data_IF_543231538670
#
_entry.id   IF_543231538670
#
_cell.length_a   1.000
_cell.length_b   1.000
_cell.length_c   1.000
_cell.angle_alpha   90.00
_cell.angle_beta   90.00
_cell.angle_gamma   90.00
#
_symmetry.space_group_name_H-M   'P 1'
#
loop_
_entity.id
_entity.type
_entity.pdbx_description
1 polymer ?
2 non-polymer ?
3 non-polymer ?
4 water ?
#
# COMPACT_ATOMS: atom_id res chain seq x y z
N UNK A 40 14.40 12.76 -19.70
CA UNK A 40 14.12 13.61 -20.89
C UNK A 40 12.61 13.88 -21.07
N UNK A 41 11.76 12.91 -20.70
CA UNK A 41 10.33 13.19 -20.56
C UNK A 41 10.19 14.20 -19.41
N UNK A 42 9.56 15.33 -19.67
CA UNK A 42 9.30 16.30 -18.61
C UNK A 42 7.94 16.04 -17.97
N UNK A 43 7.94 16.10 -16.65
CA UNK A 43 6.75 15.82 -15.85
C UNK A 43 6.26 17.13 -15.31
N UNK A 44 5.01 17.45 -15.60
CA UNK A 44 4.40 18.66 -15.11
C UNK A 44 3.06 18.28 -14.50
N UNK A 45 2.94 18.51 -13.19
CA UNK A 45 1.69 18.32 -12.47
C UNK A 45 0.81 19.56 -12.55
N UNK A 46 -0.47 19.36 -12.83
CA UNK A 46 -1.49 20.41 -12.84
C UNK A 46 -2.33 20.26 -11.55
N UNK A 47 -2.30 21.30 -10.72
CA UNK A 47 -2.97 21.26 -9.42
C UNK A 47 -4.14 22.24 -9.40
N UNK A 48 -4.96 22.17 -8.35
CA UNK A 48 -6.10 23.06 -8.21
C UNK A 48 -7.29 22.43 -7.51
N UNK A 49 -8.18 23.28 -6.99
CA UNK A 49 -9.38 22.81 -6.29
C UNK A 49 -10.33 22.03 -7.21
N UNK A 50 -11.25 21.30 -6.59
CA UNK A 50 -12.31 20.65 -7.33
C UNK A 50 -13.00 21.69 -8.25
N UNK A 51 -13.35 21.25 -9.45
CA UNK A 51 -14.08 22.06 -10.42
C UNK A 51 -13.38 23.32 -10.92
N UNK A 52 -12.17 23.58 -10.45
CA UNK A 52 -11.43 24.78 -10.87
C UNK A 52 -11.09 24.78 -12.37
N UNK A 53 -11.17 23.62 -13.03
CA UNK A 53 -11.00 23.52 -14.50
C UNK A 53 -9.83 22.70 -15.04
N UNK A 54 -9.30 21.81 -14.21
CA UNK A 54 -8.06 21.09 -14.53
C UNK A 54 -8.19 20.16 -15.74
N UNK A 55 -9.23 19.34 -15.76
CA UNK A 55 -9.47 18.38 -16.83
C UNK A 55 -9.72 19.11 -18.17
N UNK A 56 -10.47 20.21 -18.08
CA UNK A 56 -10.73 21.08 -19.24
C UNK A 56 -9.40 21.63 -19.77
N UNK A 57 -8.54 22.10 -18.88
CA UNK A 57 -7.21 22.61 -19.26
C UNK A 57 -6.44 21.54 -20.02
N UNK A 58 -6.09 20.43 -19.35
CA UNK A 58 -5.24 19.40 -19.98
C UNK A 58 -5.85 18.84 -21.27
N UNK A 59 -7.18 18.83 -21.34
CA UNK A 59 -7.84 18.41 -22.57
C UNK A 59 -7.57 19.37 -23.72
N UNK A 60 -7.61 20.67 -23.43
CA UNK A 60 -7.20 21.70 -24.38
C UNK A 60 -5.73 21.53 -24.78
N UNK A 61 -4.86 21.34 -23.79
CA UNK A 61 -3.41 21.29 -24.02
C UNK A 61 -2.99 20.10 -24.87
N UNK A 62 -3.52 18.91 -24.55
CA UNK A 62 -3.18 17.70 -25.30
C UNK A 62 -3.45 17.81 -26.82
N UNK A 63 -4.46 18.60 -27.20
CA UNK A 63 -4.82 18.79 -28.62
C UNK A 63 -3.87 19.75 -29.39
N UNK A 64 -2.92 20.35 -28.69
CA UNK A 64 -2.07 21.40 -29.27
C UNK A 64 -0.75 20.88 -29.81
N UNK A 65 -0.33 19.70 -29.32
CA UNK A 65 0.98 19.15 -29.68
C UNK A 65 1.00 17.62 -29.65
N UNK A 66 1.55 17.02 -30.70
CA UNK A 66 1.84 15.58 -30.75
C UNK A 66 2.76 15.20 -29.58
N UNK A 67 3.72 16.06 -29.29
CA UNK A 67 4.69 15.87 -28.20
C UNK A 67 4.12 16.03 -26.78
N UNK A 68 2.86 16.43 -26.67
CA UNK A 68 2.26 16.66 -25.37
C UNK A 68 1.28 15.53 -25.00
N UNK A 69 1.50 14.91 -23.84
CA UNK A 69 0.57 13.91 -23.33
C UNK A 69 0.12 14.16 -21.90
N UNK A 70 -0.88 13.38 -21.47
CA UNK A 70 -1.68 13.69 -20.29
C UNK A 70 -2.01 12.42 -19.50
N UNK A 71 -2.00 12.50 -18.16
CA UNK A 71 -2.48 11.42 -17.30
C UNK A 71 -3.67 11.92 -16.48
N UNK A 72 -4.90 11.46 -16.81
CA UNK A 72 -6.00 11.91 -15.97
C UNK A 72 -5.87 11.35 -14.55
N UNK A 73 -6.39 12.07 -13.57
CA UNK A 73 -6.46 11.55 -12.19
C UNK A 73 -7.54 10.46 -12.09
N UNK A 74 -7.20 9.29 -11.50
CA UNK A 74 -8.14 8.17 -11.34
C UNK A 74 -9.43 8.50 -10.57
N UNK A 75 -9.33 9.28 -9.49
CA UNK A 75 -10.53 9.67 -8.74
C UNK A 75 -11.57 10.30 -9.68
N UNK A 76 -11.07 11.09 -10.63
CA UNK A 76 -11.91 11.75 -11.63
C UNK A 76 -12.51 10.72 -12.59
N UNK A 77 -11.71 9.72 -12.96
CA UNK A 77 -12.21 8.56 -13.72
C UNK A 77 -13.34 7.85 -12.97
N UNK A 78 -13.23 7.74 -11.66
CA UNK A 78 -14.27 7.09 -10.87
C UNK A 78 -15.47 8.02 -10.69
N UNK A 79 -15.23 9.33 -10.73
CA UNK A 79 -16.26 10.34 -10.44
C UNK A 79 -17.42 10.37 -11.44
N UNK A 80 -17.38 9.44 -12.40
CA UNK A 80 -18.46 9.26 -13.36
C UNK A 80 -19.59 8.43 -12.75
N UNK A 90 -18.88 -2.85 -18.53
CA UNK A 90 -18.47 -1.58 -19.10
C UNK A 90 -16.95 -1.37 -19.07
N UNK A 91 -16.39 -1.19 -17.85
CA UNK A 91 -14.94 -0.99 -17.65
C UNK A 91 -14.24 -2.07 -16.76
N UNK A 92 -13.43 -1.61 -15.80
CA UNK A 92 -12.47 -2.46 -15.08
C UNK A 92 -12.83 -2.77 -13.63
N UNK A 93 -11.96 -3.51 -12.95
CA UNK A 93 -12.11 -3.74 -11.51
C UNK A 93 -11.63 -2.54 -10.68
N UNK A 94 -10.66 -1.79 -11.20
CA UNK A 94 -10.31 -0.51 -10.59
C UNK A 94 -11.50 0.45 -10.59
N UNK A 95 -12.19 0.58 -11.73
CA UNK A 95 -13.40 1.41 -11.83
C UNK A 95 -14.46 0.97 -10.84
N UNK A 96 -14.68 -0.34 -10.77
CA UNK A 96 -15.59 -0.95 -9.81
C UNK A 96 -15.16 -0.68 -8.36
N UNK A 97 -13.88 -0.90 -8.05
CA UNK A 97 -13.35 -0.62 -6.71
C UNK A 97 -13.42 0.85 -6.35
N UNK A 98 -13.07 1.71 -7.31
CA UNK A 98 -13.07 3.15 -7.11
C UNK A 98 -14.47 3.72 -7.11
N UNK A 99 -15.33 3.18 -7.97
CA UNK A 99 -16.77 3.50 -7.94
C UNK A 99 -17.37 3.29 -6.57
N UNK A 100 -17.19 2.09 -6.02
CA UNK A 100 -17.71 1.73 -4.72
C UNK A 100 -17.14 2.54 -3.58
N UNK A 101 -15.82 2.70 -3.55
CA UNK A 101 -15.15 3.35 -2.44
C UNK A 101 -15.38 4.87 -2.40
N UNK A 102 -15.63 5.47 -3.56
CA UNK A 102 -15.97 6.90 -3.61
C UNK A 102 -17.36 7.13 -3.02
N UNK A 103 -18.30 6.24 -3.34
CA UNK A 103 -19.65 6.33 -2.79
C UNK A 103 -19.54 6.21 -1.26
N UNK A 104 -18.94 5.12 -0.77
CA UNK A 104 -18.69 4.93 0.66
C UNK A 104 -18.10 6.19 1.29
N UNK A 105 -17.04 6.71 0.68
CA UNK A 105 -16.42 7.97 1.10
C UNK A 105 -17.40 9.13 1.25
N UNK A 106 -18.32 9.28 0.29
CA UNK A 106 -19.37 10.32 0.39
C UNK A 106 -20.37 10.12 1.53
N UNK A 107 -20.63 8.87 1.89
CA UNK A 107 -21.63 8.60 2.93
C UNK A 107 -21.03 8.66 4.32
N UNK A 108 -19.80 8.19 4.47
CA UNK A 108 -19.17 8.13 5.79
C UNK A 108 -17.66 8.35 5.76
N UNK A 109 -17.20 9.59 5.45
CA UNK A 109 -15.77 9.85 5.29
C UNK A 109 -14.93 9.34 6.47
N UNK A 110 -15.47 9.44 7.68
CA UNK A 110 -14.76 9.04 8.90
C UNK A 110 -14.40 7.54 8.90
N UNK A 111 -15.23 6.74 8.23
CA UNK A 111 -14.94 5.33 8.04
C UNK A 111 -13.99 5.05 6.87
N UNK A 112 -14.15 5.79 5.77
CA UNK A 112 -13.53 5.36 4.50
C UNK A 112 -12.35 6.14 3.95
N UNK A 113 -11.90 7.16 4.69
CA UNK A 113 -10.88 8.09 4.21
C UNK A 113 -9.50 7.46 4.00
N UNK A 114 -9.07 6.63 4.94
CA UNK A 114 -7.76 5.99 4.83
C UNK A 114 -7.71 5.08 3.61
N UNK A 115 -8.68 4.17 3.52
CA UNK A 115 -8.79 3.21 2.44
C UNK A 115 -8.85 3.92 1.10
N UNK A 116 -9.66 4.98 1.06
CA UNK A 116 -9.85 5.80 -0.13
C UNK A 116 -8.55 6.51 -0.53
N UNK A 117 -7.82 7.03 0.45
CA UNK A 117 -6.57 7.74 0.19
C UNK A 117 -5.44 6.81 -0.24
N UNK A 118 -5.41 5.62 0.36
CA UNK A 118 -4.47 4.59 -0.06
C UNK A 118 -4.76 4.20 -1.52
N UNK A 119 -6.03 3.98 -1.84
CA UNK A 119 -6.39 3.52 -3.19
C UNK A 119 -6.29 4.55 -4.30
N UNK A 120 -6.53 5.82 -3.96
CA UNK A 120 -6.46 6.93 -4.92
C UNK A 120 -5.03 7.15 -5.37
N UNK A 121 -4.10 6.95 -4.45
CA UNK A 121 -2.69 7.20 -4.66
C UNK A 121 -1.99 6.02 -5.31
N UNK A 122 -2.32 4.81 -4.90
CA UNK A 122 -1.77 3.64 -5.57
C UNK A 122 -2.21 3.61 -7.04
N UNK A 123 -3.48 3.91 -7.27
CA UNK A 123 -4.02 4.01 -8.63
C UNK A 123 -3.38 5.12 -9.44
N UNK A 124 -3.05 6.24 -8.80
CA UNK A 124 -2.35 7.32 -9.49
C UNK A 124 -0.93 6.92 -9.84
N UNK A 125 -0.20 6.38 -8.87
CA UNK A 125 1.20 6.00 -9.04
C UNK A 125 1.31 5.06 -10.23
N UNK A 126 0.45 4.05 -10.26
CA UNK A 126 0.39 3.10 -11.35
C UNK A 126 0.00 3.76 -12.67
N UNK A 127 -1.03 4.61 -12.64
CA UNK A 127 -1.46 5.32 -13.85
C UNK A 127 -0.31 6.12 -14.46
N UNK A 128 0.46 6.80 -13.61
CA UNK A 128 1.54 7.66 -14.07
C UNK A 128 2.72 6.85 -14.63
N UNK A 129 2.96 5.67 -14.06
CA UNK A 129 3.95 4.71 -14.59
C UNK A 129 3.64 4.24 -16.02
N UNK A 130 2.42 3.77 -16.23
CA UNK A 130 1.99 3.26 -17.55
C UNK A 130 2.03 4.31 -18.66
N UNK A 131 1.95 5.59 -18.26
CA UNK A 131 2.07 6.70 -19.20
C UNK A 131 3.52 6.92 -19.53
N UNK A 132 4.35 6.93 -18.49
CA UNK A 132 5.76 7.20 -18.58
C UNK A 132 6.54 6.09 -19.26
N UNK A 133 6.05 4.86 -19.15
CA UNK A 133 6.76 3.72 -19.72
C UNK A 133 6.16 3.20 -21.02
N UNK A 134 5.05 3.83 -21.44
CA UNK A 134 4.34 3.45 -22.68
C UNK A 134 3.75 4.59 -23.51
N UNK A 135 4.04 5.83 -23.13
CA UNK A 135 3.60 7.01 -23.90
C UNK A 135 4.79 7.92 -24.21
N UNK A 136 4.58 8.84 -25.15
CA UNK A 136 5.59 9.84 -25.56
C UNK A 136 6.83 9.23 -26.19
N UNK A 137 6.69 8.00 -26.65
CA UNK A 137 7.76 7.32 -27.37
C UNK A 137 7.65 7.71 -28.84
N UNK A 138 8.73 8.21 -29.43
CA UNK A 138 9.92 8.66 -28.70
C UNK A 138 10.19 10.11 -29.11
N UNK A 139 9.28 10.98 -28.71
CA UNK A 139 9.17 12.35 -29.24
C UNK A 139 10.42 13.20 -29.03
N UNK A 140 10.48 14.33 -29.74
CA UNK A 140 11.63 15.23 -29.70
C UNK A 140 11.64 16.04 -28.42
N UNK A 141 10.47 16.49 -27.99
CA UNK A 141 10.35 17.31 -26.79
C UNK A 141 9.18 16.83 -25.91
N UNK A 142 9.30 15.61 -25.33
CA UNK A 142 8.19 15.03 -24.58
C UNK A 142 7.86 15.82 -23.30
N UNK A 143 6.57 16.00 -23.06
CA UNK A 143 6.05 16.61 -21.84
C UNK A 143 4.83 15.78 -21.48
N UNK A 144 4.78 15.26 -20.25
CA UNK A 144 3.62 14.54 -19.76
C UNK A 144 2.96 15.41 -18.67
N UNK A 145 1.66 15.68 -18.84
CA UNK A 145 0.91 16.51 -17.88
C UNK A 145 0.04 15.64 -16.97
N UNK A 146 0.49 15.41 -15.75
CA UNK A 146 -0.32 14.70 -14.75
C UNK A 146 -1.46 15.58 -14.21
N UNK A 147 -2.71 15.11 -14.27
CA UNK A 147 -3.79 15.74 -13.52
C UNK A 147 -3.63 15.40 -12.03
N UNK A 148 -3.12 16.39 -11.28
CA UNK A 148 -2.68 16.26 -9.87
C UNK A 148 -1.49 15.33 -9.65
N UNK A 149 -1.13 15.08 -8.39
CA UNK A 149 0.10 14.38 -8.07
C UNK A 149 0.02 13.60 -6.76
N UNK A 150 1.05 12.82 -6.45
CA UNK A 150 1.06 12.11 -5.18
C UNK A 150 1.22 13.08 -4.00
N UNK A 151 1.85 14.24 -4.26
CA UNK A 151 1.95 15.35 -3.32
C UNK A 151 0.62 16.01 -2.98
N UNK A 152 -0.23 16.22 -3.99
CA UNK A 152 -1.54 16.75 -3.69
C UNK A 152 -2.42 15.72 -3.01
N UNK A 153 -2.19 14.43 -3.30
CA UNK A 153 -2.83 13.31 -2.60
C UNK A 153 -2.56 13.39 -1.09
N UNK A 154 -1.29 13.54 -0.75
CA UNK A 154 -0.82 13.56 0.64
C UNK A 154 -1.02 14.94 1.29
N UNK A 155 -0.33 15.93 0.76
CA UNK A 155 -0.25 17.24 1.42
C UNK A 155 -1.44 18.15 1.21
N UNK A 156 -2.49 17.65 0.57
CA UNK A 156 -3.71 18.43 0.44
C UNK A 156 -4.97 17.70 0.93
N UNK A 157 -5.29 16.59 0.30
CA UNK A 157 -6.54 15.90 0.60
C UNK A 157 -6.44 14.98 1.84
N UNK A 158 -5.35 14.22 1.96
CA UNK A 158 -5.17 13.31 3.11
C UNK A 158 -4.95 14.12 4.38
N UNK A 159 -4.05 15.09 4.31
CA UNK A 159 -3.88 16.07 5.38
C UNK A 159 -5.18 16.81 5.74
N UNK A 160 -5.88 17.34 4.74
CA UNK A 160 -7.17 17.99 5.01
C UNK A 160 -8.17 17.08 5.73
N UNK A 161 -8.32 15.85 5.25
CA UNK A 161 -9.19 14.85 5.89
C UNK A 161 -8.81 14.56 7.35
N UNK A 162 -7.50 14.47 7.64
CA UNK A 162 -7.02 14.27 9.01
C UNK A 162 -7.32 15.48 9.89
N UNK A 163 -7.25 16.68 9.31
CA UNK A 163 -7.51 17.91 10.06
C UNK A 163 -9.00 18.02 10.37
N UNK A 164 -9.81 17.56 9.42
CA UNK A 164 -11.26 17.54 9.57
C UNK A 164 -11.71 16.26 10.29
N UNK A 165 -10.74 15.60 10.92
CA UNK A 165 -10.95 14.45 11.80
C UNK A 165 -11.45 13.16 11.16
N UNK A 166 -11.40 13.06 9.84
CA UNK A 166 -11.81 11.86 9.12
C UNK A 166 -10.79 10.72 9.21
N UNK A 167 -9.54 11.05 9.54
CA UNK A 167 -8.58 10.02 9.91
C UNK A 167 -8.04 10.33 11.29
N UNK A 168 -7.72 9.31 12.08
CA UNK A 168 -7.07 9.51 13.36
C UNK A 168 -5.55 9.48 13.18
N UNK A 169 -4.80 9.80 14.25
CA UNK A 169 -3.33 9.82 14.21
C UNK A 169 -2.70 8.53 13.66
N UNK A 170 -3.21 7.38 14.10
CA UNK A 170 -2.77 6.06 13.58
C UNK A 170 -2.93 6.01 12.08
N UNK A 171 -4.13 6.27 11.59
CA UNK A 171 -4.38 6.18 10.14
C UNK A 171 -3.45 7.09 9.34
N UNK A 172 -3.39 8.36 9.75
CA UNK A 172 -2.57 9.37 9.08
C UNK A 172 -1.08 9.04 9.13
N UNK A 173 -0.59 8.58 10.28
CA UNK A 173 0.82 8.17 10.41
C UNK A 173 1.10 6.87 9.65
N UNK A 174 0.14 5.96 9.62
CA UNK A 174 0.27 4.80 8.73
C UNK A 174 0.28 5.25 7.25
N UNK A 175 -0.61 6.18 6.89
CA UNK A 175 -0.67 6.62 5.49
C UNK A 175 0.65 7.24 5.00
N UNK A 176 1.22 8.11 5.84
CA UNK A 176 2.43 8.84 5.49
C UNK A 176 3.60 7.90 5.35
N UNK A 177 3.67 6.94 6.27
CA UNK A 177 4.71 5.92 6.27
C UNK A 177 4.59 5.14 4.95
N UNK A 178 3.39 4.63 4.71
CA UNK A 178 2.99 4.03 3.43
C UNK A 178 3.40 4.91 2.23
N UNK A 179 3.16 6.22 2.34
CA UNK A 179 3.44 7.18 1.26
C UNK A 179 4.93 7.44 1.05
N UNK A 180 5.69 7.58 2.16
CA UNK A 180 7.14 7.80 2.08
C UNK A 180 7.90 6.67 1.39
N UNK A 181 7.29 5.49 1.35
CA UNK A 181 7.96 4.26 0.92
C UNK A 181 7.41 3.70 -0.38
N UNK A 182 6.10 3.81 -0.58
CA UNK A 182 5.44 3.48 -1.84
C UNK A 182 6.01 4.32 -2.97
N UNK A 183 6.30 5.58 -2.69
CA UNK A 183 7.02 6.42 -3.65
C UNK A 183 8.49 6.03 -3.80
N UNK A 184 9.11 5.52 -2.74
CA UNK A 184 10.54 5.21 -2.76
C UNK A 184 10.94 4.03 -3.66
N UNK A 185 10.15 2.96 -3.60
CA UNK A 185 10.45 1.74 -4.35
C UNK A 185 9.90 1.80 -5.76
N UNK A 186 8.71 2.38 -5.89
CA UNK A 186 7.97 2.31 -7.14
C UNK A 186 7.82 3.65 -7.85
N UNK A 187 7.96 4.76 -7.14
CA UNK A 187 7.56 6.06 -7.68
C UNK A 187 8.66 7.11 -7.75
N UNK A 188 9.88 6.65 -7.99
CA UNK A 188 11.06 7.51 -8.04
C UNK A 188 11.16 8.29 -9.36
N UNK A 189 10.94 7.59 -10.47
CA UNK A 189 11.04 8.19 -11.79
C UNK A 189 9.83 9.10 -12.11
N UNK A 190 9.05 9.39 -11.07
CA UNK A 190 7.87 10.25 -11.21
C UNK A 190 8.16 11.67 -10.74
N UNK A 191 9.39 11.91 -10.28
CA UNK A 191 9.79 13.21 -9.77
C UNK A 191 9.47 14.38 -10.72
N UNK A 192 8.83 15.41 -10.18
CA UNK A 192 8.29 16.52 -10.97
C UNK A 192 9.35 17.49 -11.47
N UNK A 193 9.26 17.84 -12.74
CA UNK A 193 10.07 18.89 -13.35
C UNK A 193 9.50 20.28 -13.04
N UNK A 194 8.17 20.38 -13.04
CA UNK A 194 7.49 21.60 -12.61
C UNK A 194 6.04 21.37 -12.20
N UNK A 195 5.40 22.43 -11.75
CA UNK A 195 4.01 22.37 -11.32
C UNK A 195 3.27 23.56 -11.90
N UNK A 196 2.08 23.31 -12.43
CA UNK A 196 1.20 24.40 -12.83
C UNK A 196 0.03 24.42 -11.86
N UNK A 197 -0.25 25.60 -11.30
CA UNK A 197 -1.35 25.80 -10.35
C UNK A 197 -2.53 26.54 -10.98
N UNK A 198 -3.65 25.86 -11.14
CA UNK A 198 -4.86 26.54 -11.61
C UNK A 198 -5.63 27.09 -10.42
N UNK A 199 -5.62 28.42 -10.31
CA UNK A 199 -6.20 29.14 -9.20
C UNK A 199 -7.58 29.72 -9.52
N UNK A 200 -8.60 29.19 -8.86
CA UNK A 200 -9.97 29.68 -8.95
C UNK A 200 -10.58 29.76 -7.54
N UNK A 201 -11.49 30.70 -7.31
CA UNK A 201 -12.10 30.89 -5.97
C UNK A 201 -13.10 29.77 -5.65
N UNK A 202 -13.43 29.59 -4.35
CA UNK A 202 -14.36 28.50 -3.98
C UNK A 202 -15.75 28.68 -4.56
N UNK A 203 -16.16 29.93 -4.73
CA UNK A 203 -17.43 30.25 -5.39
C UNK A 203 -17.37 29.88 -6.86
N UNK A 204 -16.28 30.25 -7.53
CA UNK A 204 -16.05 29.83 -8.93
C UNK A 204 -16.25 28.32 -9.01
N UNK A 205 -15.56 27.61 -8.13
CA UNK A 205 -15.63 26.14 -8.05
C UNK A 205 -17.05 25.59 -7.81
N UNK A 206 -17.79 26.16 -6.84
CA UNK A 206 -19.15 25.68 -6.54
C UNK A 206 -20.06 25.81 -7.76
N UNK A 207 -19.92 26.93 -8.45
CA UNK A 207 -20.59 27.16 -9.72
C UNK A 207 -20.25 26.04 -10.71
N UNK A 208 -18.96 25.73 -10.83
CA UNK A 208 -18.52 24.73 -11.80
C UNK A 208 -18.95 23.30 -11.47
N UNK A 209 -18.98 22.96 -10.17
CA UNK A 209 -19.61 21.71 -9.73
C UNK A 209 -21.08 21.67 -10.15
N UNK A 210 -21.77 22.79 -9.95
CA UNK A 210 -23.12 22.95 -10.47
C UNK A 210 -23.15 22.72 -11.98
N UNK A 211 -22.29 23.41 -12.73
CA UNK A 211 -22.21 23.26 -14.21
C UNK A 211 -21.99 21.81 -14.68
N UNK A 212 -21.08 21.11 -14.00
CA UNK A 212 -20.68 19.74 -14.36
C UNK A 212 -21.80 18.72 -14.20
N UNK A 213 -22.72 18.98 -13.27
CA UNK A 213 -23.96 18.20 -13.16
C UNK A 213 -23.86 16.82 -12.55
N UNK A 214 -22.70 16.49 -11.97
CA UNK A 214 -22.54 15.27 -11.18
C UNK A 214 -23.41 15.41 -9.93
N UNK A 215 -24.47 14.60 -9.85
CA UNK A 215 -25.42 14.71 -8.73
C UNK A 215 -24.87 14.25 -7.39
N UNK A 216 -23.84 13.40 -7.45
CA UNK A 216 -23.15 12.91 -6.27
C UNK A 216 -22.36 14.04 -5.62
N UNK A 217 -21.93 14.98 -6.46
CA UNK A 217 -21.16 16.15 -6.04
C UNK A 217 -22.02 17.34 -5.66
N UNK A 218 -23.31 17.29 -6.03
CA UNK A 218 -24.20 18.44 -5.87
C UNK A 218 -24.54 18.76 -4.43
N UNK A 219 -23.99 17.95 -3.51
CA UNK A 219 -24.15 18.15 -2.08
C UNK A 219 -22.87 18.60 -1.38
N UNK A 220 -21.80 18.81 -2.15
CA UNK A 220 -20.54 19.32 -1.59
C UNK A 220 -20.70 20.80 -1.21
N UNK A 221 -20.54 21.10 0.09
CA UNK A 221 -20.81 22.47 0.57
C UNK A 221 -19.70 23.43 0.20
N UNK A 222 -20.05 24.73 0.18
CA UNK A 222 -19.08 25.81 0.01
C UNK A 222 -17.90 25.67 0.98
N UNK A 223 -18.20 25.34 2.22
CA UNK A 223 -17.24 25.19 3.33
C UNK A 223 -16.05 24.27 3.01
N UNK A 224 -16.35 23.10 2.45
CA UNK A 224 -15.33 22.14 2.07
C UNK A 224 -14.38 22.75 1.04
N UNK A 225 -14.95 23.30 -0.05
CA UNK A 225 -14.16 23.96 -1.09
C UNK A 225 -13.26 25.05 -0.54
N UNK A 226 -13.77 25.78 0.47
CA UNK A 226 -13.01 26.83 1.16
C UNK A 226 -11.79 26.27 1.89
N UNK A 227 -11.91 25.05 2.43
CA UNK A 227 -10.80 24.37 3.12
C UNK A 227 -9.67 24.02 2.16
N UNK A 228 -10.02 23.34 1.06
CA UNK A 228 -9.05 22.89 0.07
C UNK A 228 -8.39 24.09 -0.58
N UNK A 229 -9.14 25.19 -0.63
CA UNK A 229 -8.59 26.45 -1.14
C UNK A 229 -7.39 26.97 -0.35
N UNK A 230 -7.49 26.95 0.99
CA UNK A 230 -6.37 27.36 1.85
C UNK A 230 -5.18 26.44 1.66
N UNK A 231 -5.44 25.13 1.63
CA UNK A 231 -4.38 24.12 1.49
C UNK A 231 -3.47 24.38 0.28
N UNK A 232 -4.08 24.70 -0.86
CA UNK A 232 -3.35 25.04 -2.09
C UNK A 232 -2.54 26.35 -1.97
N UNK A 233 -3.16 27.42 -1.48
CA UNK A 233 -2.45 28.70 -1.28
C UNK A 233 -1.14 28.50 -0.49
N UNK A 234 -1.22 27.83 0.66
CA UNK A 234 -0.01 27.67 1.50
C UNK A 234 1.05 26.79 0.86
N UNK A 235 0.64 25.76 0.12
CA UNK A 235 1.60 24.95 -0.63
C UNK A 235 2.17 25.67 -1.86
N UNK A 236 1.29 26.15 -2.73
CA UNK A 236 1.71 26.59 -4.06
C UNK A 236 1.87 28.10 -4.28
N UNK A 237 1.22 28.91 -3.44
CA UNK A 237 1.34 30.37 -3.58
C UNK A 237 2.33 30.96 -2.59
N UNK A 238 1.96 30.98 -1.30
CA UNK A 238 2.87 31.47 -0.25
C UNK A 238 4.13 30.59 -0.16
N UNK A 239 4.04 29.38 -0.69
CA UNK A 239 5.11 28.36 -0.63
C UNK A 239 5.63 28.11 0.80
N UNK A 240 4.72 28.08 1.78
CA UNK A 240 5.10 27.84 3.19
C UNK A 240 5.42 26.36 3.46
N UNK A 241 4.45 25.51 3.15
CA UNK A 241 4.41 24.09 3.54
C UNK A 241 5.71 23.31 3.29
N UNK A 242 6.20 22.66 4.34
CA UNK A 242 7.42 21.85 4.28
C UNK A 242 7.07 20.39 4.06
N UNK A 243 7.90 19.69 3.29
CA UNK A 243 7.65 18.29 2.94
C UNK A 243 8.90 17.45 3.22
N UNK A 244 8.75 16.12 3.18
CA UNK A 244 9.87 15.19 3.39
C UNK A 244 10.64 14.89 2.10
N UNK A 245 10.10 15.35 0.96
CA UNK A 245 10.76 15.27 -0.34
C UNK A 245 11.46 16.60 -0.61
N UNK A 246 12.79 16.58 -0.58
CA UNK A 246 13.56 17.84 -0.60
C UNK A 246 13.70 18.47 -1.98
N UNK A 247 13.68 17.66 -3.03
CA UNK A 247 13.69 18.18 -4.41
C UNK A 247 12.48 19.10 -4.67
N UNK A 248 11.39 18.85 -3.95
CA UNK A 248 10.13 19.58 -4.09
C UNK A 248 10.20 20.99 -3.47
N UNK A 249 11.37 21.34 -2.95
CA UNK A 249 11.64 22.70 -2.46
C UNK A 249 12.09 23.58 -3.63
N UNK A 250 12.93 23.01 -4.50
CA UNK A 250 13.46 23.69 -5.67
C UNK A 250 12.39 23.87 -6.75
N UNK A 251 11.69 22.77 -7.06
CA UNK A 251 10.67 22.71 -8.12
C UNK A 251 10.04 24.06 -8.49
N UNK A 252 10.11 24.42 -9.80
CA UNK A 252 9.48 25.65 -10.29
C UNK A 252 7.97 25.53 -10.35
N UNK A 253 7.30 26.55 -9.82
CA UNK A 253 5.85 26.67 -9.84
C UNK A 253 5.45 27.79 -10.78
N UNK A 254 4.36 27.58 -11.52
CA UNK A 254 3.71 28.64 -12.30
C UNK A 254 2.25 28.72 -11.87
N UNK A 255 1.77 29.94 -11.61
CA UNK A 255 0.39 30.14 -11.13
C UNK A 255 -0.48 30.79 -12.21
N UNK A 256 -1.66 30.23 -12.45
CA UNK A 256 -2.58 30.72 -13.49
C UNK A 256 -4.01 31.00 -12.98
N UNK A 257 -4.47 32.23 -13.22
CA UNK A 257 -5.81 32.68 -12.83
C UNK A 257 -6.89 32.22 -13.79
N UNK A 258 -7.67 31.22 -13.37
CA UNK A 258 -8.68 30.65 -14.26
C UNK A 258 -10.13 30.98 -13.84
N UNK A 259 -10.29 32.10 -13.15
CA UNK A 259 -11.62 32.58 -12.74
C UNK A 259 -12.52 32.98 -13.92
N UNK A 260 -11.94 33.58 -14.96
CA UNK A 260 -12.68 33.83 -16.19
C UNK A 260 -12.78 32.54 -17.03
N UNK A 261 -13.90 32.36 -17.73
CA UNK A 261 -14.09 31.21 -18.61
C UNK A 261 -12.98 31.17 -19.69
N UNK A 262 -12.44 30.00 -19.98
CA UNK A 262 -11.33 29.91 -20.92
C UNK A 262 -11.47 28.87 -22.05
N UNK A 263 -12.66 28.31 -22.22
CA UNK A 263 -12.85 27.22 -23.21
C UNK A 263 -12.70 27.70 -24.65
N UNK A 264 -12.90 29.01 -24.84
CA UNK A 264 -12.90 29.62 -26.14
C UNK A 264 -11.92 30.76 -26.14
N UNK A 265 -11.09 30.82 -25.10
CA UNK A 265 -10.19 31.94 -24.84
C UNK A 265 -9.06 31.50 -23.89
N UNK A 266 -8.17 30.66 -24.41
CA UNK A 266 -7.09 30.07 -23.59
C UNK A 266 -5.69 30.39 -24.08
N UNK A 267 -5.60 31.15 -25.17
CA UNK A 267 -4.32 31.36 -25.82
C UNK A 267 -3.28 32.02 -24.94
N UNK A 268 -3.70 32.88 -24.00
CA UNK A 268 -2.74 33.57 -23.13
C UNK A 268 -2.27 32.70 -21.95
N UNK A 269 -3.09 31.74 -21.52
CA UNK A 269 -2.66 30.76 -20.51
C UNK A 269 -1.66 29.77 -21.12
N UNK A 270 -1.89 29.40 -22.37
CA UNK A 270 -1.03 28.44 -23.07
C UNK A 270 0.34 29.04 -23.39
N UNK A 271 0.37 30.31 -23.82
CA UNK A 271 1.64 31.07 -23.93
C UNK A 271 2.48 31.03 -22.64
N UNK A 272 1.84 31.13 -21.48
CA UNK A 272 2.62 31.13 -20.23
C UNK A 272 3.17 29.75 -19.92
N UNK A 273 2.38 28.71 -20.17
CA UNK A 273 2.86 27.34 -20.11
C UNK A 273 4.07 27.14 -21.05
N UNK A 274 3.92 27.54 -22.32
CA UNK A 274 5.01 27.40 -23.30
C UNK A 274 6.25 28.12 -22.83
N UNK A 275 6.06 29.25 -22.15
CA UNK A 275 7.16 30.03 -21.63
C UNK A 275 7.79 29.32 -20.43
N UNK A 276 6.92 28.85 -19.54
CA UNK A 276 7.32 28.11 -18.34
C UNK A 276 8.10 26.84 -18.71
N UNK A 277 7.68 26.14 -19.76
CA UNK A 277 8.36 24.91 -20.21
C UNK A 277 9.76 25.20 -20.74
N UNK A 278 9.93 26.36 -21.36
CA UNK A 278 11.23 26.75 -21.92
C UNK A 278 12.23 27.05 -20.83
N UNK A 279 11.77 27.60 -19.71
CA UNK A 279 12.63 27.85 -18.53
C UNK A 279 13.13 26.54 -17.93
N UNK A 280 12.69 25.42 -18.48
CA UNK A 280 12.95 24.11 -17.90
C UNK A 280 13.90 23.30 -18.77
N UNK B 38 17.45 -18.79 -5.99
CA UNK B 38 18.76 -19.46 -5.76
C UNK B 38 19.93 -18.47 -5.67
N UNK B 39 19.65 -17.19 -5.91
CA UNK B 39 20.71 -16.18 -6.05
C UNK B 39 20.49 -14.90 -5.23
N UNK B 40 21.34 -14.67 -4.22
CA UNK B 40 22.35 -15.63 -3.76
C UNK B 40 21.94 -16.26 -2.43
N UNK B 41 21.29 -15.46 -1.59
CA UNK B 41 20.75 -15.93 -0.31
C UNK B 41 19.46 -16.71 -0.59
N UNK B 42 19.37 -17.92 -0.03
CA UNK B 42 18.15 -18.73 -0.14
C UNK B 42 17.11 -18.18 0.83
N UNK B 43 15.84 -18.18 0.40
CA UNK B 43 14.78 -17.57 1.18
C UNK B 43 13.68 -18.58 1.49
N UNK B 44 13.53 -18.92 2.76
CA UNK B 44 12.58 -19.92 3.19
C UNK B 44 11.64 -19.31 4.23
N UNK B 45 10.35 -19.50 4.02
CA UNK B 45 9.33 -19.06 4.95
C UNK B 45 8.94 -20.18 5.93
N UNK B 46 8.86 -19.84 7.22
CA UNK B 46 8.32 -20.72 8.25
C UNK B 46 6.84 -20.36 8.45
N UNK B 47 5.95 -21.32 8.21
CA UNK B 47 4.50 -21.09 8.19
C UNK B 47 3.80 -21.98 9.18
N UNK B 48 2.85 -21.41 9.93
CA UNK B 48 2.08 -22.17 10.89
C UNK B 48 1.13 -21.30 11.71
N UNK B 49 0.09 -21.93 12.24
CA UNK B 49 -0.92 -21.22 13.05
C UNK B 49 -0.34 -20.39 14.18
N UNK B 50 -1.17 -19.51 14.72
CA UNK B 50 -0.83 -18.69 15.90
C UNK B 50 -0.32 -19.56 17.06
N UNK B 51 0.85 -19.20 17.57
CA UNK B 51 1.56 -19.95 18.62
C UNK B 51 1.90 -21.42 18.26
N UNK B 52 1.94 -21.75 16.97
CA UNK B 52 2.39 -23.10 16.57
C UNK B 52 3.84 -23.39 16.98
N UNK B 53 4.64 -22.33 17.13
CA UNK B 53 6.04 -22.47 17.54
C UNK B 53 7.10 -21.90 16.61
N UNK B 54 6.67 -21.12 15.62
CA UNK B 54 7.59 -20.57 14.63
C UNK B 54 8.76 -19.79 15.25
N UNK B 55 8.47 -18.92 16.21
CA UNK B 55 9.49 -18.03 16.78
C UNK B 55 10.50 -18.77 17.66
N UNK B 56 10.06 -19.85 18.31
CA UNK B 56 10.97 -20.72 19.06
C UNK B 56 11.90 -21.40 18.06
N UNK B 57 11.32 -21.92 16.97
CA UNK B 57 12.08 -22.71 16.00
C UNK B 57 13.08 -21.88 15.18
N UNK B 58 12.73 -20.64 14.88
CA UNK B 58 13.66 -19.75 14.15
C UNK B 58 14.79 -19.24 15.03
N UNK B 59 14.50 -18.98 16.30
CA UNK B 59 15.56 -18.65 17.25
C UNK B 59 16.49 -19.83 17.46
N UNK B 60 15.92 -21.04 17.39
CA UNK B 60 16.71 -22.26 17.42
C UNK B 60 17.61 -22.36 16.18
N UNK B 61 17.01 -22.31 14.99
CA UNK B 61 17.76 -22.41 13.73
C UNK B 61 18.85 -21.34 13.57
N UNK B 62 18.57 -20.11 13.98
CA UNK B 62 19.54 -19.02 13.79
C UNK B 62 20.88 -19.22 14.52
N UNK B 63 20.85 -19.91 15.65
CA UNK B 63 22.04 -20.22 16.48
C UNK B 63 22.88 -21.39 15.95
N UNK B 64 22.34 -22.11 14.98
CA UNK B 64 22.95 -23.36 14.51
C UNK B 64 23.93 -23.12 13.37
N UNK B 65 23.78 -22.02 12.66
CA UNK B 65 24.71 -21.65 11.59
C UNK B 65 24.89 -20.14 11.52
N UNK B 66 26.14 -19.69 11.43
CA UNK B 66 26.40 -18.28 11.16
C UNK B 66 25.99 -17.94 9.73
N UNK B 67 25.77 -18.96 8.92
CA UNK B 67 25.20 -18.79 7.57
C UNK B 67 23.65 -18.67 7.54
N UNK B 68 23.01 -18.83 8.69
CA UNK B 68 21.54 -18.75 8.73
C UNK B 68 21.09 -17.52 9.53
N UNK B 69 20.17 -16.74 8.97
CA UNK B 69 19.60 -15.60 9.71
C UNK B 69 18.07 -15.57 9.61
N UNK B 70 17.44 -14.76 10.43
CA UNK B 70 15.98 -14.77 10.62
C UNK B 70 15.36 -13.39 10.43
N UNK B 71 14.26 -13.31 9.68
CA UNK B 71 13.45 -12.08 9.64
C UNK B 71 12.12 -12.34 10.36
N UNK B 72 11.98 -11.86 11.60
CA UNK B 72 10.79 -12.16 12.39
C UNK B 72 9.57 -11.32 11.98
N UNK B 73 8.38 -11.76 12.38
CA UNK B 73 7.14 -11.11 11.96
C UNK B 73 6.96 -9.72 12.58
N UNK B 74 6.67 -8.71 11.75
CA UNK B 74 6.38 -7.37 12.27
C UNK B 74 5.29 -7.42 13.35
N UNK B 75 4.20 -8.13 13.04
CA UNK B 75 3.11 -8.26 13.99
C UNK B 75 3.57 -8.85 15.32
N UNK B 76 4.48 -9.82 15.25
CA UNK B 76 4.94 -10.50 16.46
C UNK B 76 5.70 -9.58 17.44
N UNK B 77 6.33 -8.54 16.92
CA UNK B 77 7.02 -7.52 17.74
C UNK B 77 6.08 -6.44 18.25
N UNK B 78 5.02 -6.15 17.49
CA UNK B 78 4.00 -5.18 17.92
C UNK B 78 3.36 -5.66 19.22
N UNK B 79 3.23 -6.99 19.33
CA UNK B 79 2.63 -7.65 20.50
C UNK B 79 3.62 -7.72 21.67
N UNK B 80 3.72 -6.63 22.44
CA UNK B 80 4.61 -6.58 23.63
C UNK B 80 4.34 -5.40 24.56
N UNK B 90 12.47 4.49 24.22
CA UNK B 90 11.25 4.39 23.42
C UNK B 90 11.47 3.66 22.09
N UNK B 91 10.37 3.18 21.50
CA UNK B 91 10.39 2.42 20.23
C UNK B 91 9.97 3.25 19.02
N UNK B 92 10.05 2.63 17.84
CA UNK B 92 9.98 3.33 16.55
C UNK B 92 8.56 3.61 16.05
N UNK B 93 8.48 4.34 14.94
CA UNK B 93 7.20 4.75 14.31
C UNK B 93 6.27 3.58 13.99
N UNK B 94 6.78 2.60 13.23
CA UNK B 94 6.00 1.41 12.90
C UNK B 94 5.54 0.67 14.17
N UNK B 95 6.45 0.57 15.13
CA UNK B 95 6.18 -0.11 16.39
C UNK B 95 5.11 0.59 17.20
N UNK B 96 5.13 1.92 17.15
CA UNK B 96 4.11 2.78 17.72
C UNK B 96 2.76 2.51 17.04
N UNK B 97 2.71 2.71 15.73
CA UNK B 97 1.54 2.40 14.92
C UNK B 97 1.04 0.98 15.09
N UNK B 98 1.97 0.02 15.09
CA UNK B 98 1.65 -1.39 15.17
C UNK B 98 0.80 -1.77 16.38
N UNK B 99 1.25 -1.35 17.56
CA UNK B 99 0.51 -1.62 18.80
C UNK B 99 -0.91 -1.06 18.78
N UNK B 100 -1.03 0.17 18.29
CA UNK B 100 -2.33 0.82 18.13
C UNK B 100 -3.24 0.04 17.20
N UNK B 101 -2.84 -0.17 15.96
CA UNK B 101 -3.70 -0.91 15.02
C UNK B 101 -3.89 -2.37 15.48
N UNK B 102 -2.92 -2.92 16.20
CA UNK B 102 -3.05 -4.25 16.79
C UNK B 102 -4.13 -4.24 17.86
N UNK B 103 -4.10 -3.25 18.75
CA UNK B 103 -5.08 -3.17 19.85
C UNK B 103 -6.47 -2.90 19.28
N UNK B 104 -6.54 -2.08 18.22
CA UNK B 104 -7.82 -1.75 17.60
C UNK B 104 -8.36 -2.91 16.80
N UNK B 105 -7.47 -3.69 16.20
CA UNK B 105 -7.86 -4.89 15.48
C UNK B 105 -8.55 -5.85 16.44
N UNK B 106 -8.03 -5.98 17.66
CA UNK B 106 -8.63 -6.85 18.67
C UNK B 106 -10.03 -6.36 19.09
N UNK B 107 -10.22 -5.05 19.09
CA UNK B 107 -11.45 -4.46 19.62
C UNK B 107 -12.62 -4.40 18.66
N UNK B 108 -12.34 -4.23 17.36
CA UNK B 108 -13.37 -4.09 16.35
C UNK B 108 -12.75 -4.47 15.00
N UNK B 109 -12.72 -5.78 14.67
CA UNK B 109 -11.95 -6.22 13.51
C UNK B 109 -12.62 -5.91 12.18
N UNK B 110 -13.93 -5.67 12.20
CA UNK B 110 -14.67 -5.40 10.98
C UNK B 110 -14.49 -3.94 10.56
N UNK B 111 -13.94 -3.13 11.45
CA UNK B 111 -13.51 -1.77 11.13
C UNK B 111 -12.01 -1.69 10.76
N UNK B 112 -11.18 -2.53 11.37
CA UNK B 112 -9.71 -2.36 11.25
C UNK B 112 -8.91 -3.38 10.42
N UNK B 113 -9.57 -4.43 9.95
CA UNK B 113 -8.90 -5.50 9.22
C UNK B 113 -8.18 -5.03 7.96
N UNK B 114 -8.82 -4.18 7.18
CA UNK B 114 -8.12 -3.61 6.01
C UNK B 114 -6.88 -2.82 6.43
N UNK B 115 -7.01 -1.95 7.42
CA UNK B 115 -5.90 -1.10 7.86
C UNK B 115 -4.80 -1.93 8.48
N UNK B 116 -5.17 -2.93 9.28
CA UNK B 116 -4.17 -3.81 9.89
C UNK B 116 -3.43 -4.63 8.84
N UNK B 117 -4.18 -5.26 7.95
CA UNK B 117 -3.61 -6.12 6.92
C UNK B 117 -2.63 -5.41 6.00
N UNK B 118 -2.99 -4.21 5.51
CA UNK B 118 -2.11 -3.54 4.55
C UNK B 118 -0.81 -3.07 5.25
N UNK B 119 -0.91 -2.73 6.53
CA UNK B 119 0.24 -2.28 7.29
C UNK B 119 1.16 -3.40 7.73
N UNK B 120 0.55 -4.52 8.12
CA UNK B 120 1.29 -5.75 8.41
C UNK B 120 2.08 -6.23 7.18
N UNK B 121 1.46 -6.20 6.01
CA UNK B 121 2.13 -6.61 4.77
C UNK B 121 3.26 -5.67 4.40
N UNK B 122 3.03 -4.35 4.45
CA UNK B 122 4.08 -3.39 4.15
C UNK B 122 5.30 -3.61 5.04
N UNK B 123 5.07 -3.60 6.36
CA UNK B 123 6.16 -3.80 7.31
C UNK B 123 6.93 -5.09 7.05
N UNK B 124 6.23 -6.15 6.64
CA UNK B 124 6.90 -7.40 6.31
C UNK B 124 7.80 -7.23 5.09
N UNK B 125 7.24 -6.70 4.01
CA UNK B 125 7.98 -6.46 2.77
C UNK B 125 9.21 -5.60 3.06
N UNK B 126 9.04 -4.65 3.97
CA UNK B 126 10.12 -3.75 4.39
C UNK B 126 11.23 -4.44 5.15
N UNK B 127 10.86 -5.27 6.13
CA UNK B 127 11.84 -5.96 6.98
C UNK B 127 12.57 -7.09 6.24
N UNK B 128 11.89 -7.71 5.28
CA UNK B 128 12.51 -8.77 4.50
C UNK B 128 13.50 -8.18 3.48
N UNK B 129 13.04 -7.21 2.69
CA UNK B 129 13.90 -6.50 1.74
C UNK B 129 15.14 -5.90 2.38
N UNK B 130 14.99 -5.36 3.59
CA UNK B 130 16.12 -4.82 4.35
C UNK B 130 17.20 -5.88 4.61
N UNK B 131 16.80 -7.03 5.17
CA UNK B 131 17.73 -8.08 5.55
C UNK B 131 18.31 -8.83 4.34
N UNK B 132 17.60 -8.80 3.22
CA UNK B 132 18.07 -9.39 1.96
C UNK B 132 19.46 -8.90 1.51
N UNK B 133 19.65 -7.59 1.46
CA UNK B 133 20.98 -7.01 1.22
C UNK B 133 21.77 -6.77 2.50
N UNK B 134 21.10 -6.24 3.51
CA UNK B 134 21.69 -5.99 4.83
C UNK B 134 22.56 -7.11 5.37
N UNK B 135 21.94 -8.22 5.77
CA UNK B 135 22.63 -9.34 6.43
C UNK B 135 23.19 -10.37 5.44
N UNK B 136 24.12 -11.21 5.92
CA UNK B 136 24.63 -12.40 5.19
C UNK B 136 25.46 -12.11 3.92
N UNK B 137 26.19 -10.99 3.96
CA UNK B 137 27.01 -10.56 2.82
C UNK B 137 28.08 -11.58 2.45
N UNK B 138 28.81 -12.06 3.46
CA UNK B 138 29.82 -13.10 3.28
C UNK B 138 29.34 -14.43 3.87
N UNK B 139 28.96 -15.34 2.99
CA UNK B 139 28.50 -16.66 3.39
C UNK B 139 28.58 -17.56 2.19
N UNK B 140 28.99 -18.79 2.41
CA UNK B 140 29.12 -19.77 1.34
C UNK B 140 27.73 -20.25 0.97
N UNK B 141 26.88 -20.39 2.00
CA UNK B 141 25.59 -21.04 1.85
C UNK B 141 24.55 -20.27 2.68
N UNK B 142 24.22 -19.02 2.27
CA UNK B 142 23.40 -18.18 3.13
C UNK B 142 21.91 -18.54 3.04
N UNK B 143 21.22 -18.55 4.17
CA UNK B 143 19.79 -18.85 4.18
C UNK B 143 19.09 -17.85 5.08
N UNK B 144 18.10 -17.17 4.51
CA UNK B 144 17.25 -16.27 5.25
C UNK B 144 15.94 -17.01 5.56
N UNK B 145 15.69 -17.23 6.84
CA UNK B 145 14.43 -17.78 7.30
C UNK B 145 13.46 -16.64 7.59
N UNK B 146 12.28 -16.69 6.97
CA UNK B 146 11.23 -15.69 7.21
C UNK B 146 10.21 -16.23 8.21
N UNK B 147 9.86 -15.43 9.22
CA UNK B 147 8.69 -15.77 10.02
C UNK B 147 7.50 -15.26 9.20
N UNK B 148 6.84 -16.22 8.55
CA UNK B 148 5.73 -16.01 7.59
C UNK B 148 6.07 -15.18 6.37
N UNK B 149 5.16 -15.25 5.40
CA UNK B 149 5.36 -14.71 4.07
C UNK B 149 4.28 -13.70 3.68
N UNK B 150 4.53 -12.97 2.59
CA UNK B 150 3.47 -12.15 1.98
C UNK B 150 2.25 -12.97 1.56
N UNK B 151 2.43 -14.29 1.44
CA UNK B 151 1.37 -15.17 0.94
C UNK B 151 0.46 -15.66 2.03
N UNK B 152 1.02 -15.91 3.21
CA UNK B 152 0.20 -16.15 4.39
C UNK B 152 -0.60 -14.90 4.74
N UNK B 153 0.03 -13.73 4.63
CA UNK B 153 -0.62 -12.42 4.86
C UNK B 153 -1.97 -12.34 4.14
N UNK B 154 -1.96 -12.73 2.87
CA UNK B 154 -3.12 -12.69 2.00
C UNK B 154 -4.02 -13.93 2.13
N UNK B 155 -3.43 -15.12 1.95
CA UNK B 155 -4.23 -16.32 1.66
C UNK B 155 -4.67 -17.07 2.90
N UNK B 156 -4.06 -16.76 4.04
CA UNK B 156 -4.50 -17.27 5.32
C UNK B 156 -5.24 -16.17 6.10
N UNK B 157 -4.52 -15.09 6.42
CA UNK B 157 -5.10 -14.07 7.29
C UNK B 157 -6.12 -13.13 6.63
N UNK B 158 -5.75 -12.46 5.55
CA UNK B 158 -6.68 -11.53 4.87
C UNK B 158 -7.90 -12.28 4.30
N UNK B 159 -7.63 -13.36 3.57
CA UNK B 159 -8.67 -14.28 3.08
C UNK B 159 -9.69 -14.69 4.15
N UNK B 160 -9.21 -15.14 5.30
CA UNK B 160 -10.10 -15.55 6.40
C UNK B 160 -10.91 -14.39 6.94
N UNK B 161 -10.28 -13.23 7.11
CA UNK B 161 -10.99 -12.04 7.60
C UNK B 161 -12.14 -11.65 6.68
N UNK B 162 -11.92 -11.84 5.38
CA UNK B 162 -12.93 -11.60 4.37
C UNK B 162 -14.06 -12.62 4.54
N UNK B 163 -13.71 -13.90 4.47
CA UNK B 163 -14.66 -15.00 4.62
C UNK B 163 -15.43 -14.93 5.95
N UNK B 164 -14.87 -14.19 6.90
CA UNK B 164 -15.50 -14.02 8.21
C UNK B 164 -16.23 -12.69 8.35
N UNK B 165 -16.29 -11.93 7.25
CA UNK B 165 -17.04 -10.66 7.17
C UNK B 165 -16.43 -9.47 7.93
N UNK B 166 -15.12 -9.54 8.15
CA UNK B 166 -14.35 -8.43 8.74
C UNK B 166 -13.87 -7.46 7.65
N UNK B 167 -13.79 -7.94 6.42
CA UNK B 167 -13.68 -7.03 5.30
C UNK B 167 -14.88 -7.25 4.37
N UNK B 168 -15.48 -6.17 3.89
CA UNK B 168 -16.46 -6.26 2.80
C UNK B 168 -15.73 -6.55 1.49
N UNK B 169 -16.50 -6.77 0.41
CA UNK B 169 -15.95 -7.15 -0.90
C UNK B 169 -14.98 -6.12 -1.50
N UNK B 170 -15.29 -4.84 -1.32
CA UNK B 170 -14.45 -3.77 -1.87
C UNK B 170 -13.13 -3.71 -1.11
N UNK B 171 -13.18 -3.91 0.20
CA UNK B 171 -11.94 -3.99 1.00
C UNK B 171 -11.01 -5.14 0.56
N UNK B 172 -11.59 -6.31 0.30
CA UNK B 172 -10.86 -7.49 -0.18
C UNK B 172 -10.33 -7.32 -1.61
N UNK B 173 -11.15 -6.75 -2.49
CA UNK B 173 -10.69 -6.46 -3.85
C UNK B 173 -9.57 -5.40 -3.83
N UNK B 174 -9.72 -4.36 -3.02
CA UNK B 174 -8.68 -3.32 -2.95
C UNK B 174 -7.38 -3.92 -2.43
N UNK B 175 -7.48 -4.67 -1.34
CA UNK B 175 -6.31 -5.30 -0.75
C UNK B 175 -5.60 -6.18 -1.78
N UNK B 176 -6.37 -7.04 -2.45
CA UNK B 176 -5.80 -7.96 -3.43
C UNK B 176 -5.10 -7.23 -4.56
N UNK B 177 -5.75 -6.17 -5.04
CA UNK B 177 -5.19 -5.33 -6.08
C UNK B 177 -3.87 -4.71 -5.62
N UNK B 178 -3.88 -4.08 -4.47
CA UNK B 178 -2.67 -3.53 -3.88
C UNK B 178 -1.60 -4.62 -3.71
N UNK B 179 -2.03 -5.79 -3.25
CA UNK B 179 -1.13 -6.92 -3.05
C UNK B 179 -0.44 -7.30 -4.37
N UNK B 180 -1.23 -7.61 -5.40
CA UNK B 180 -0.69 -7.93 -6.74
C UNK B 180 0.37 -6.91 -7.14
N UNK B 181 -0.12 -5.80 -7.70
CA UNK B 181 0.69 -4.75 -8.30
C UNK B 181 2.10 -4.64 -7.70
N UNK B 182 2.15 -4.64 -6.38
CA UNK B 182 3.38 -4.46 -5.63
C UNK B 182 4.27 -5.71 -5.55
N UNK B 183 3.72 -6.86 -5.15
CA UNK B 183 4.52 -8.09 -5.11
C UNK B 183 4.88 -8.58 -6.52
N UNK B 184 4.33 -7.91 -7.51
CA UNK B 184 4.70 -8.08 -8.89
C UNK B 184 5.72 -7.03 -9.35
N UNK B 185 6.11 -6.15 -8.43
CA UNK B 185 7.15 -5.16 -8.67
C UNK B 185 8.52 -5.66 -8.25
N UNK B 186 8.61 -6.93 -7.84
CA UNK B 186 9.81 -7.42 -7.17
C UNK B 186 10.49 -8.58 -7.87
N UNK B 187 10.47 -8.57 -9.20
CA UNK B 187 11.14 -9.59 -10.00
C UNK B 187 11.09 -10.97 -9.37
N UNK B 188 12.22 -11.39 -8.81
CA UNK B 188 12.33 -12.68 -8.14
C UNK B 188 13.10 -12.52 -6.83
N UNK B 189 12.84 -11.41 -6.14
CA UNK B 189 13.72 -10.94 -5.07
C UNK B 189 13.28 -11.38 -3.68
N UNK B 190 11.98 -11.32 -3.42
CA UNK B 190 11.43 -11.89 -2.21
C UNK B 190 10.81 -13.26 -2.47
N UNK B 191 10.76 -13.67 -3.74
CA UNK B 191 10.23 -14.98 -4.10
C UNK B 191 10.99 -16.10 -3.41
N UNK B 192 10.26 -17.01 -2.77
CA UNK B 192 10.83 -18.04 -1.92
C UNK B 192 11.35 -19.23 -2.71
N UNK B 193 12.34 -19.92 -2.13
CA UNK B 193 12.87 -21.17 -2.67
C UNK B 193 12.22 -22.39 -2.02
N UNK B 194 11.46 -22.15 -0.95
CA UNK B 194 10.80 -23.22 -0.20
C UNK B 194 10.01 -22.72 0.99
N UNK B 195 9.25 -23.64 1.58
CA UNK B 195 8.37 -23.36 2.70
C UNK B 195 8.46 -24.45 3.77
N UNK B 196 8.74 -24.06 5.00
CA UNK B 196 8.66 -25.01 6.11
C UNK B 196 7.35 -24.81 6.87
N UNK B 197 6.42 -25.75 6.70
CA UNK B 197 5.14 -25.69 7.41
C UNK B 197 5.29 -26.35 8.78
N UNK B 198 5.18 -25.57 9.85
CA UNK B 198 5.17 -26.12 11.20
C UNK B 198 3.73 -26.49 11.61
N UNK B 199 3.45 -27.79 11.54
CA UNK B 199 2.12 -28.36 11.68
C UNK B 199 1.76 -28.65 13.13
N UNK B 200 0.57 -28.24 13.52
CA UNK B 200 0.13 -28.39 14.92
C UNK B 200 -1.36 -28.66 14.97
N UNK B 201 -1.88 -28.89 16.18
CA UNK B 201 -3.34 -28.90 16.40
C UNK B 201 -3.76 -27.52 16.89
N UNK B 202 -5.04 -27.15 16.68
CA UNK B 202 -5.53 -25.93 17.32
C UNK B 202 -5.49 -25.99 18.84
N UNK B 203 -5.60 -27.19 19.40
CA UNK B 203 -5.47 -27.41 20.85
C UNK B 203 -4.08 -27.11 21.39
N UNK B 204 -3.05 -27.59 20.68
CA UNK B 204 -1.65 -27.30 21.08
C UNK B 204 -1.47 -25.79 21.03
N UNK B 205 -1.95 -25.20 19.95
CA UNK B 205 -1.87 -23.76 19.73
C UNK B 205 -2.62 -22.96 20.78
N UNK B 206 -3.71 -23.53 21.34
CA UNK B 206 -4.51 -22.83 22.36
C UNK B 206 -3.78 -22.80 23.70
N UNK B 207 -3.19 -23.95 24.05
CA UNK B 207 -2.42 -24.08 25.27
C UNK B 207 -1.20 -23.15 25.24
N UNK B 208 -0.46 -23.21 24.15
CA UNK B 208 0.76 -22.42 23.97
C UNK B 208 0.54 -20.92 23.94
N UNK B 209 -0.71 -20.51 23.71
CA UNK B 209 -1.10 -19.10 23.87
C UNK B 209 -1.19 -18.71 25.36
N UNK B 210 -1.68 -19.60 26.20
CA UNK B 210 -1.74 -19.26 27.62
C UNK B 210 -0.38 -19.42 28.29
N UNK B 211 0.44 -20.35 27.80
CA UNK B 211 1.82 -20.49 28.27
C UNK B 211 2.63 -19.25 27.92
N UNK B 212 2.32 -18.69 26.75
CA UNK B 212 2.94 -17.46 26.26
C UNK B 212 2.47 -16.27 27.09
N UNK B 213 1.17 -16.22 27.39
CA UNK B 213 0.62 -15.27 28.34
C UNK B 213 0.38 -13.85 27.82
N UNK B 214 0.15 -13.71 26.52
CA UNK B 214 -0.16 -12.39 25.95
C UNK B 214 -1.59 -12.02 26.31
N UNK B 215 -1.74 -11.03 27.20
CA UNK B 215 -3.03 -10.67 27.82
C UNK B 215 -4.21 -10.57 26.85
N UNK B 216 -3.94 -10.03 25.65
CA UNK B 216 -4.98 -9.81 24.64
C UNK B 216 -5.29 -11.08 23.83
N UNK B 217 -4.29 -11.94 23.71
CA UNK B 217 -4.39 -13.18 22.94
C UNK B 217 -5.18 -14.27 23.66
N UNK B 218 -5.31 -14.15 24.98
CA UNK B 218 -6.02 -15.15 25.79
C UNK B 218 -7.45 -15.30 25.29
N UNK B 219 -7.99 -14.20 24.75
CA UNK B 219 -9.35 -14.16 24.25
C UNK B 219 -9.59 -14.87 22.92
N UNK B 220 -8.53 -15.13 22.16
CA UNK B 220 -8.67 -15.81 20.86
C UNK B 220 -9.32 -17.17 21.10
N UNK B 221 -10.45 -17.44 20.40
CA UNK B 221 -11.20 -18.68 20.57
C UNK B 221 -10.57 -19.84 19.83
N UNK B 222 -10.93 -21.06 20.22
CA UNK B 222 -10.44 -22.28 19.55
C UNK B 222 -10.92 -22.35 18.11
N UNK B 223 -12.19 -22.04 17.89
CA UNK B 223 -12.80 -22.05 16.55
C UNK B 223 -12.11 -21.11 15.53
N UNK B 224 -11.54 -20.01 16.02
CA UNK B 224 -10.77 -19.11 15.15
C UNK B 224 -9.49 -19.80 14.67
N UNK B 225 -8.74 -20.36 15.62
CA UNK B 225 -7.56 -21.19 15.33
C UNK B 225 -7.85 -22.27 14.31
N UNK B 226 -9.05 -22.87 14.40
CA UNK B 226 -9.47 -23.96 13.52
C UNK B 226 -9.61 -23.51 12.06
N UNK B 227 -10.24 -22.37 11.85
CA UNK B 227 -10.42 -21.86 10.49
C UNK B 227 -9.05 -21.50 9.89
N UNK B 228 -8.16 -20.93 10.70
CA UNK B 228 -6.80 -20.66 10.24
C UNK B 228 -6.08 -21.99 10.02
N UNK B 229 -6.22 -22.91 10.97
CA UNK B 229 -5.65 -24.26 10.79
C UNK B 229 -6.13 -24.93 9.50
N UNK B 230 -7.46 -24.98 9.31
CA UNK B 230 -7.99 -25.57 8.09
C UNK B 230 -7.40 -24.94 6.83
N UNK B 231 -7.16 -23.63 6.85
CA UNK B 231 -6.62 -22.94 5.67
C UNK B 231 -5.12 -23.15 5.48
N UNK B 232 -4.40 -23.36 6.58
CA UNK B 232 -3.02 -23.79 6.49
C UNK B 232 -2.92 -25.18 5.83
N UNK B 233 -3.66 -26.15 6.36
CA UNK B 233 -3.68 -27.51 5.78
C UNK B 233 -4.06 -27.43 4.30
N UNK B 234 -5.10 -26.65 4.00
CA UNK B 234 -5.56 -26.46 2.63
C UNK B 234 -4.42 -26.12 1.67
N UNK B 235 -3.86 -24.91 1.81
CA UNK B 235 -2.79 -24.41 0.93
C UNK B 235 -1.45 -25.17 0.96
N UNK B 236 -1.03 -25.60 2.15
CA UNK B 236 0.30 -26.21 2.32
C UNK B 236 0.33 -27.74 2.23
N UNK B 237 -0.67 -28.39 2.82
CA UNK B 237 -0.71 -29.86 2.90
C UNK B 237 -1.62 -30.49 1.85
N UNK B 238 -2.91 -30.17 1.90
CA UNK B 238 -3.87 -30.68 0.91
C UNK B 238 -3.60 -30.10 -0.47
N UNK B 239 -3.12 -28.85 -0.49
CA UNK B 239 -2.80 -28.07 -1.71
C UNK B 239 -3.99 -27.62 -2.57
N UNK B 240 -5.17 -27.47 -1.95
CA UNK B 240 -6.35 -26.95 -2.66
C UNK B 240 -6.12 -25.53 -3.23
N UNK B 241 -5.87 -24.57 -2.34
CA UNK B 241 -5.75 -23.14 -2.68
C UNK B 241 -4.86 -22.79 -3.87
N UNK B 242 -5.48 -22.13 -4.85
CA UNK B 242 -4.78 -21.54 -5.98
C UNK B 242 -4.46 -20.09 -5.64
N UNK B 243 -3.22 -19.69 -5.93
CA UNK B 243 -2.82 -18.31 -5.69
C UNK B 243 -2.71 -17.56 -7.00
N UNK B 244 -2.54 -16.25 -6.91
CA UNK B 244 -2.37 -15.40 -8.08
C UNK B 244 -0.90 -15.33 -8.49
N UNK B 245 -0.08 -16.11 -7.81
CA UNK B 245 1.36 -16.19 -8.08
C UNK B 245 1.72 -17.57 -8.62
N UNK B 246 2.13 -17.60 -9.89
CA UNK B 246 2.28 -18.84 -10.66
C UNK B 246 3.20 -19.86 -9.99
N UNK B 247 4.44 -19.45 -9.74
CA UNK B 247 5.52 -20.33 -9.25
C UNK B 247 5.22 -21.08 -7.95
N UNK B 248 4.24 -20.62 -7.17
CA UNK B 248 3.97 -21.18 -5.85
C UNK B 248 3.54 -22.65 -5.85
N UNK B 249 2.82 -23.06 -6.89
CA UNK B 249 2.37 -24.45 -7.02
C UNK B 249 3.54 -25.42 -7.17
N UNK B 250 4.70 -24.91 -7.57
CA UNK B 250 5.91 -25.72 -7.70
C UNK B 250 6.93 -25.55 -6.58
N UNK B 251 6.79 -24.50 -5.76
CA UNK B 251 7.76 -24.23 -4.69
C UNK B 251 7.74 -25.32 -3.62
N UNK B 252 8.88 -26.03 -3.42
CA UNK B 252 8.94 -27.16 -2.48
C UNK B 252 8.44 -26.82 -1.08
N UNK B 253 7.79 -27.77 -0.46
CA UNK B 253 7.22 -27.58 0.87
C UNK B 253 7.71 -28.70 1.80
N UNK B 254 8.34 -28.32 2.92
CA UNK B 254 8.67 -29.26 4.00
C UNK B 254 7.68 -29.11 5.15
N UNK B 255 7.10 -30.20 5.59
CA UNK B 255 6.03 -30.14 6.59
C UNK B 255 6.47 -30.89 7.84
N UNK B 256 6.29 -30.26 9.00
CA UNK B 256 6.77 -30.79 10.28
C UNK B 256 5.71 -30.73 11.39
N UNK B 257 5.25 -31.90 11.86
CA UNK B 257 4.47 -31.98 13.09
C UNK B 257 5.29 -31.48 14.28
N UNK B 258 4.74 -30.50 14.99
CA UNK B 258 5.44 -29.88 16.11
C UNK B 258 4.60 -29.90 17.40
N UNK B 259 3.62 -30.82 17.46
CA UNK B 259 2.76 -31.01 18.63
C UNK B 259 3.55 -31.33 19.90
N UNK B 260 4.54 -32.21 19.77
CA UNK B 260 5.46 -32.52 20.85
C UNK B 260 6.37 -31.31 21.11
N UNK B 261 6.48 -30.91 22.38
CA UNK B 261 7.47 -29.91 22.81
C UNK B 261 8.84 -30.25 22.19
N UNK B 262 9.49 -29.26 21.58
CA UNK B 262 10.75 -29.50 20.88
C UNK B 262 11.92 -28.67 21.41
N UNK B 263 11.66 -27.81 22.39
CA UNK B 263 12.69 -26.92 22.96
C UNK B 263 13.95 -27.62 23.48
N UNK B 264 13.83 -28.90 23.78
CA UNK B 264 14.92 -29.67 24.36
C UNK B 264 15.36 -30.76 23.41
N UNK B 265 14.57 -30.97 22.36
CA UNK B 265 14.66 -32.16 21.52
C UNK B 265 14.34 -31.81 20.06
N UNK B 266 15.14 -30.92 19.47
CA UNK B 266 14.90 -30.47 18.08
C UNK B 266 15.72 -31.14 17.00
N UNK B 267 16.62 -32.03 17.36
CA UNK B 267 17.57 -32.55 16.38
C UNK B 267 16.93 -33.15 15.11
N UNK B 268 15.94 -34.02 15.28
CA UNK B 268 15.27 -34.62 14.12
C UNK B 268 14.59 -33.57 13.25
N UNK B 269 14.00 -32.56 13.88
CA UNK B 269 13.41 -31.42 13.15
C UNK B 269 14.45 -30.70 12.28
N UNK B 270 15.58 -30.37 12.92
CA UNK B 270 16.67 -29.66 12.26
C UNK B 270 17.33 -30.55 11.20
N UNK B 271 17.45 -31.85 11.47
CA UNK B 271 17.83 -32.83 10.45
C UNK B 271 16.95 -32.77 9.20
N UNK B 272 15.65 -32.54 9.40
CA UNK B 272 14.72 -32.45 8.27
C UNK B 272 14.88 -31.11 7.56
N UNK B 273 15.17 -30.05 8.32
CA UNK B 273 15.53 -28.76 7.72
C UNK B 273 16.74 -28.90 6.79
N UNK B 274 17.84 -29.48 7.29
CA UNK B 274 19.10 -29.58 6.51
C UNK B 274 18.99 -30.45 5.26
N UNK B 275 18.26 -31.55 5.38
CA UNK B 275 18.02 -32.46 4.25
C UNK B 275 17.23 -31.76 3.13
N UNK B 276 16.23 -30.99 3.54
CA UNK B 276 15.33 -30.25 2.65
C UNK B 276 16.11 -29.17 1.88
N UNK B 277 16.94 -28.42 2.60
CA UNK B 277 17.74 -27.32 2.04
C UNK B 277 18.80 -27.78 1.02
N UNK B 278 19.16 -29.06 1.05
CA UNK B 278 20.16 -29.57 0.10
C UNK B 278 19.54 -30.10 -1.19
N UNK B 279 18.21 -30.03 -1.32
CA UNK B 279 17.52 -30.41 -2.57
C UNK B 279 17.03 -29.21 -3.36
N UNK B 280 17.25 -28.01 -2.81
CA UNK B 280 16.72 -26.77 -3.39
C UNK B 280 17.75 -26.06 -4.26
#
# INVERSE_FOLDING_TARGET
MGSSHHHHHHSSGLVPRGSHMATPPKRSSPSFSASSEGTRIKKISIEGNIAAGKSTFVNILKQLSEDWEVVPEPVARWSNVQSTQDEFEELTMEQKNGGNVLQMMYEKPERWSFTFQTYACLSRIRAQLASLNGKLKDAEKPVLFFERSVYSDRYIFASNLYESESMNETEWTIYQDWHDWMNNQFGQSLELDGIIYLQATPETCLHRIYLRGRNEEQGIPLEYLEKLHYKHESWLLHRTLKTNFDYLQEVPILTLDVNEDFKDKYESLVEKVKEFLSTL
MGSSHHHHHHSSGLVPRGSHMATPPKRSSPSFSASSEGTRIKKISIEGNIAAGKSTFVNILKQLSEDWEVVPEPVARWSNVQSTQDEFEELTMEQKNGGNVLQMMYEKPERWSFTFQTYACLSRIRAQLASLNGKLKDAEKPVLFFERSVYSDRYIFASNLYESESMNETEWTIYQDWHDWMNNQFGQSLELDGIIYLQATPETCLHRIYLRGRNEEQGIPLEYLEKLHYKHESWLLHRTLKTNFDYLQEVPILTLDVNEDFKDKYESLVEKVKEFLSTL
#
